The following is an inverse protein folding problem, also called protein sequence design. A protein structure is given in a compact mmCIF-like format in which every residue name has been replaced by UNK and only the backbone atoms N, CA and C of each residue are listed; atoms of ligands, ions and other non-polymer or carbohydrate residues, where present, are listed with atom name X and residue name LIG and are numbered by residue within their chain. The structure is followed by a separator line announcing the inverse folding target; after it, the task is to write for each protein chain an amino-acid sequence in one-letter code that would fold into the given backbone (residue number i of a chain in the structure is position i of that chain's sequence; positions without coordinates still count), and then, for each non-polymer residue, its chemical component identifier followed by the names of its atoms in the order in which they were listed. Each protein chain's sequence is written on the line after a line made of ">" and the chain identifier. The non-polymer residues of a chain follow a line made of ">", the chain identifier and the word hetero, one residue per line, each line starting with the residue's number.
data_IF_059614032851
#
_entry.id   IF_059614032851
#
_cell.length_a   1.000
_cell.length_b   1.000
_cell.length_c   1.000
_cell.angle_alpha   90.00
_cell.angle_beta   90.00
_cell.angle_gamma   90.00
#
_symmetry.space_group_name_H-M   'P 1'
#
loop_
_entity.id
_entity.type
_entity.pdbx_description
1 polymer ?
#
# COMPACT_ATOMS: atom_id res chain seq x y z
N UNK A 1 20.65 -2.86 0.51
CA UNK A 1 19.35 -2.34 0.07
C UNK A 1 18.56 -2.80 -0.66
N UNK A 2 17.27 -3.80 0.20
CA UNK A 2 16.78 -4.93 -0.43
C UNK A 2 15.18 -4.12 -0.94
N UNK A 3 15.22 -3.89 -2.26
CA UNK A 3 14.39 -3.18 -2.98
C UNK A 3 13.22 -4.22 -3.58
N UNK A 4 12.08 -3.72 -4.20
CA UNK A 4 10.87 -4.72 -4.85
C UNK A 4 10.31 -3.78 -5.89
N UNK A 5 10.37 -4.66 -7.08
CA UNK A 5 9.52 -4.01 -8.24
C UNK A 5 7.82 -3.63 -7.84
N UNK A 6 7.27 -2.44 -8.01
CA UNK A 6 5.52 -2.35 -7.83
C UNK A 6 4.76 -4.28 -8.37
N UNK A 7 5.66 -4.80 -9.52
CA UNK A 7 5.16 -6.03 -9.63
C UNK A 7 4.60 -6.68 -8.30
N UNK A 8 6.20 -6.74 -7.71
CA UNK A 8 5.87 -7.75 -6.36
C UNK A 8 5.22 -7.04 -5.08
N UNK A 9 5.04 -5.74 -5.19
CA UNK A 9 3.96 -4.84 -4.32
C UNK A 9 2.73 -5.27 -4.19
N UNK A 10 2.23 -5.44 -5.71
CA UNK A 10 0.78 -6.09 -5.99
C UNK A 10 0.54 -7.32 -5.70
N UNK A 11 1.68 -8.26 -5.75
CA UNK A 11 1.14 -9.72 -5.31
C UNK A 11 1.16 -9.41 -3.79
N UNK A 12 2.00 -8.87 -2.84
CA UNK A 12 1.95 -9.06 -1.58
C UNK A 12 0.31 -8.22 -1.28
N UNK A 13 0.31 -7.05 -2.05
CA UNK A 13 -1.18 -6.79 -1.47
C UNK A 13 -2.21 -7.16 -1.65
N UNK A 14 -2.16 -8.05 -2.68
CA UNK A 14 -2.98 -9.09 -3.03
C UNK A 14 -3.15 -10.93 -2.09
N UNK A 15 -2.24 -10.83 -1.14
CA UNK A 15 -2.20 -11.69 -0.02
C UNK A 15 -3.33 -10.97 1.09
N UNK A 16 -3.99 -12.54 2.11
CA UNK A 16 -4.74 -11.66 2.73
C UNK A 16 -4.00 -11.18 4.10
N UNK A 17 -2.74 -11.65 4.47
CA UNK A 17 -1.79 -11.04 4.83
C UNK A 17 -1.48 -9.35 6.06
N UNK A 18 -2.13 -9.23 6.69
CA UNK A 18 -1.85 -7.52 7.17
C UNK A 18 -0.17 -7.09 7.09
N UNK A 19 -0.52 -6.01 6.30
CA UNK A 19 1.23 -5.42 5.79
C UNK A 19 0.70 -3.92 6.17
N UNK A 20 2.20 -3.43 6.99
CA UNK A 20 2.61 -2.27 6.95
C UNK A 20 3.13 -1.52 5.77
N UNK A 21 2.64 -0.28 5.54
CA UNK A 21 2.85 0.80 4.03
C UNK A 21 3.38 1.60 4.54
N UNK A 22 4.46 2.44 4.12
CA UNK A 22 4.31 3.91 3.62
C UNK A 22 4.37 4.48 2.28
N UNK A 23 3.27 5.58 2.44
CA UNK A 23 2.76 6.20 1.17
C UNK A 23 3.25 7.91 1.04
N UNK A 24 3.22 8.62 0.24
CA UNK A 24 3.04 9.58 -0.45
C UNK A 24 1.92 10.32 -0.33
N UNK A 25 1.19 11.31 0.66
CA UNK A 25 0.03 12.10 0.25
C UNK A 25 0.00 13.00 -1.01
N UNK A 26 -1.10 13.40 -1.49
CA UNK A 26 -0.61 14.74 -2.30
C UNK A 26 -0.40 16.13 -2.35
N UNK A 27 -0.50 16.26 -0.72
CA UNK A 27 0.75 17.57 -0.03
C UNK A 27 2.08 17.08 0.25
N UNK A 28 2.48 15.59 -0.50
CA UNK A 28 3.84 15.57 -0.49
C UNK A 28 4.51 15.04 0.81
N UNK A 29 3.01 14.78 2.05
CA UNK A 29 3.36 14.37 3.86
C UNK A 29 3.82 12.69 3.46
N UNK A 30 4.33 12.25 4.52
CA UNK A 30 4.61 10.67 4.48
C UNK A 30 3.30 10.31 5.70
N UNK A 31 2.26 9.50 5.00
CA UNK A 31 1.26 8.64 5.90
C UNK A 31 1.68 6.90 6.45
N UNK A 32 2.14 6.73 7.39
CA UNK A 32 2.71 5.57 7.77
C UNK A 32 1.21 4.73 8.33
N UNK A 33 1.01 3.53 7.21
CA UNK A 33 -0.41 2.64 7.79
C UNK A 33 -0.08 1.33 8.36
N UNK A 34 -0.30 1.09 9.59
CA UNK A 34 0.04 0.11 10.30
C UNK A 34 -1.05 -1.04 10.22
N UNK A 35 -1.07 -2.56 10.22
CA UNK A 35 -1.75 -3.43 10.27
C UNK A 35 -3.15 -3.55 9.24
N UNK A 36 -2.81 -2.96 7.88
CA UNK A 36 -3.77 -2.66 7.06
C UNK A 36 -3.79 -4.24 5.74
N UNK A 37 -5.20 -4.06 5.14
CA UNK A 37 -5.48 -5.20 4.38
C UNK A 37 -6.31 -4.46 3.32
N UNK A 38 -5.70 -5.43 2.41
CA UNK A 38 -6.56 -5.04 0.24
C UNK A 38 -7.56 -5.28 0.49
N UNK A 39 -8.39 -5.03 -0.31
CA UNK A 39 -9.87 -5.12 -0.14
C UNK A 39 -9.49 -5.15 -2.16
N UNK A 40 -10.65 -4.18 -2.69
CA UNK A 40 -10.42 -4.07 -3.78
C UNK A 40 -9.39 -3.38 -5.00
N UNK A 41 -8.93 -4.14 -5.71
CA UNK A 41 -8.10 -3.05 -6.46
C UNK A 41 -8.83 -2.85 -7.88
N UNK A 42 -8.69 -1.92 -8.16
CA UNK A 42 -9.05 -1.39 -9.39
C UNK A 42 -7.86 -0.96 -10.39
N UNK A 43 -7.40 -1.59 -11.46
CA UNK A 43 -6.82 -1.61 -12.55
C UNK A 43 -6.22 -0.94 -13.19
N UNK A 44 -7.40 -0.65 -13.93
CA UNK A 44 -8.11 0.91 -15.01
C UNK A 44 -7.07 2.07 -14.40
N UNK A 45 -7.53 2.37 -13.10
CA UNK A 45 -7.11 3.46 -12.35
C UNK A 45 -6.04 3.26 -11.23
N UNK A 46 -5.61 2.28 -11.75
CA UNK A 46 -4.52 2.24 -10.28
C UNK A 46 -4.67 2.24 -9.04
N UNK A 47 -5.79 2.32 -8.91
CA UNK A 47 -6.37 2.61 -7.03
C UNK A 47 -6.63 1.29 -6.31
N UNK A 48 -6.09 1.62 -5.43
CA UNK A 48 -6.23 0.38 -4.08
C UNK A 48 -7.55 0.68 -3.04
N UNK A 49 -8.75 0.01 -2.21
CA UNK A 49 -9.00 0.31 -1.30
C UNK A 49 -8.24 -0.83 -0.24
N UNK A 50 -7.67 -0.19 0.84
CA UNK A 50 -7.44 -0.64 1.91
C UNK A 50 -8.36 -0.48 3.09
N UNK A 51 -8.23 -1.40 4.10
CA UNK A 51 -8.91 -1.62 5.41
C UNK A 51 -7.86 -1.18 6.32
N UNK A 52 -8.06 -0.13 7.54
CA UNK A 52 -6.86 -0.14 8.27
C UNK A 52 -7.53 -1.35 9.29
N UNK A 53 -6.97 -2.39 10.39
CA UNK A 53 -7.82 -2.95 11.30
C UNK A 53 -7.34 -2.55 12.52
N UNK A 54 -6.89 -1.27 12.49
CA UNK A 54 -6.86 -0.83 13.91
C UNK A 54 -8.24 0.05 14.13
N UNK A 55 -8.50 1.00 13.18
CA UNK A 55 -9.53 1.77 13.32
C UNK A 55 -10.41 1.14 11.95
N UNK A 56 -10.48 0.24 11.58
CA UNK A 56 -11.90 -0.40 10.60
C UNK A 56 -12.29 0.68 9.76
N UNK A 57 -11.33 1.91 9.81
CA UNK A 57 -11.43 2.82 8.31
C UNK A 57 -11.32 1.90 7.00
N UNK A 58 -12.01 2.18 5.90
CA UNK A 58 -11.47 2.15 4.47
C UNK A 58 -11.18 3.25 3.95
N UNK A 59 -9.62 3.41 3.58
CA UNK A 59 -9.39 4.23 2.90
C UNK A 59 -8.65 3.89 1.18
N UNK A 60 -9.11 4.85 0.32
CA UNK A 60 -8.41 4.55 -1.21
C UNK A 60 -7.26 5.20 -1.53
N UNK A 61 -6.31 4.46 -1.97
CA UNK A 61 -4.71 5.28 -2.90
C UNK A 61 -4.59 4.87 -4.12
N UNK A 62 -3.78 5.21 -4.56
CA UNK A 62 -3.28 4.87 -5.97
C UNK A 62 -1.75 4.02 -5.67
N UNK A 63 -1.98 2.68 -5.92
CA UNK A 63 -0.31 1.81 -5.72
C UNK A 63 1.08 2.40 -5.91
N UNK A 64 1.33 3.36 -6.82
CA UNK A 64 2.12 4.31 -7.07
C UNK A 64 2.57 5.15 -5.81
N UNK A 65 1.95 5.50 -5.06
CA UNK A 65 2.35 6.36 -3.87
C UNK A 65 2.67 5.49 -3.04
N UNK A 66 3.03 4.86 -3.14
CA UNK A 66 3.71 3.29 -1.71
C UNK A 66 5.34 3.18 -2.28
N UNK A 67 5.54 4.00 -1.22
CA UNK A 67 7.18 3.91 -1.30
C UNK A 67 7.86 2.61 -0.18
N UNK A 68 7.33 1.73 0.47
CA UNK A 68 7.66 1.09 1.22
C UNK A 68 6.86 0.24 1.96
N UNK A 69 6.85 -1.00 1.79
CA UNK A 69 5.93 -2.08 2.38
C UNK A 69 6.89 -2.91 3.44
N UNK A 70 6.18 -3.63 4.25
CA UNK A 70 6.72 -4.05 5.59
C UNK A 70 8.35 -3.86 5.52
N UNK A 71 8.63 -2.13 5.74
CA UNK A 71 10.15 -1.87 5.72
C UNK A 71 11.03 -2.04 4.61
N UNK A 72 10.33 -2.68 3.59
CA UNK A 72 11.30 -2.70 2.07
C UNK A 72 10.54 -1.70 1.03
N UNK A 73 11.65 -1.35 0.68
CA UNK A 73 11.55 0.14 -0.48
C UNK A 73 11.14 -0.61 -1.69
N UNK A 74 10.37 0.24 -2.35
CA UNK A 74 8.94 -0.21 -3.68
C UNK A 74 9.79 0.96 -4.62
N UNK A 75 10.08 0.21 -5.86
CA UNK A 75 10.33 1.29 -7.42
C UNK A 75 9.24 0.74 -8.11
N UNK A 76 9.70 1.34 -8.92
CA UNK A 76 8.78 1.10 -10.56
C UNK A 76 9.41 0.51 -11.28
#
# INVERSE_FOLDING_TARGET
>A
MQSIHISTLRKILSSPEPIDIRLWTRSGEIQSWHRCISLKYNFYKGTRRMKLLDSNEIRQLRDVCIFEVNGIEVYM
#
